data_IF_230711322636
#
_entry.id   IF_230711322636
#
_cell.length_a   1.000
_cell.length_b   1.000
_cell.length_c   1.000
_cell.angle_alpha   90.00
_cell.angle_beta   90.00
_cell.angle_gamma   90.00
#
_symmetry.space_group_name_H-M   'P 1'
#
loop_
_entity.id
_entity.type
_entity.pdbx_description
1 polymer ?
#
# COMPACT_ATOMS: atom_id res chain seq x y z
N UNK A 1 4.54 9.09 -15.47
CA UNK A 1 4.95 8.33 -14.65
C UNK A 1 4.20 8.11 -13.87
N UNK A 2 3.67 6.71 -13.30
CA UNK A 2 2.79 6.42 -12.40
C UNK A 2 3.47 5.58 -11.60
N UNK A 3 4.18 5.91 -10.35
CA UNK A 3 4.43 4.85 -9.21
C UNK A 3 3.20 3.70 -8.89
N UNK A 4 2.86 2.64 -9.38
CA UNK A 4 2.03 1.13 -8.79
C UNK A 4 3.01 0.67 -7.68
N UNK A 5 2.30 1.04 -6.17
CA UNK A 5 3.00 0.24 -5.06
C UNK A 5 2.38 -0.47 -4.13
N UNK A 6 2.97 -1.56 -3.99
CA UNK A 6 1.99 -2.36 -3.14
C UNK A 6 2.74 -2.70 -1.48
N UNK A 7 1.50 -3.25 -0.93
CA UNK A 7 2.10 -2.97 0.94
C UNK A 7 1.87 -4.20 1.05
N UNK A 8 2.31 -4.96 1.91
CA UNK A 8 1.94 -5.65 2.95
C UNK A 8 1.47 -5.08 4.52
N UNK A 9 1.01 -6.64 5.21
CA UNK A 9 0.76 -6.01 6.71
C UNK A 9 2.12 -6.04 7.38
N UNK A 10 2.10 -6.50 8.66
CA UNK A 10 3.56 -6.54 9.40
C UNK A 10 3.58 -8.04 9.70
N UNK A 11 3.10 -8.83 9.29
CA UNK A 11 3.08 -10.26 9.75
C UNK A 11 4.20 -11.14 8.52
N UNK A 12 5.01 -11.91 9.40
CA UNK A 12 6.08 -12.31 8.80
C UNK A 12 7.35 -11.64 8.77
N UNK A 13 8.10 -11.97 7.49
CA UNK A 13 9.62 -11.79 7.42
C UNK A 13 9.51 -10.21 6.71
N UNK A 14 10.26 -9.19 7.21
CA UNK A 14 10.27 -7.99 6.28
C UNK A 14 10.54 -8.27 4.80
N UNK A 15 11.90 -8.78 4.65
CA UNK A 15 12.40 -9.13 3.07
C UNK A 15 11.66 -10.23 2.69
N UNK A 16 10.61 -11.00 2.97
CA UNK A 16 9.80 -11.66 2.62
C UNK A 16 8.50 -10.79 1.50
N UNK A 17 8.50 -9.82 3.08
CA UNK A 17 6.99 -9.06 2.88
C UNK A 17 7.12 -7.89 1.13
N UNK A 18 8.91 -7.88 1.61
CA UNK A 18 9.11 -6.86 0.26
C UNK A 18 8.91 -7.31 -0.98
N UNK A 19 9.70 -8.80 -0.90
CA UNK A 19 10.08 -9.54 -2.17
C UNK A 19 7.84 -9.77 -2.73
N UNK A 20 7.49 -10.02 -1.79
CA UNK A 20 6.43 -10.28 -2.17
C UNK A 20 5.18 -9.07 -2.51
N UNK A 21 5.41 -8.23 -1.87
CA UNK A 21 4.89 -6.56 -2.45
C UNK A 21 5.54 -6.27 -3.86
N UNK A 22 6.53 -6.69 -4.23
CA UNK A 22 6.93 -6.34 -5.96
C UNK A 22 6.37 -7.15 -6.49
N UNK A 23 6.55 -8.49 -6.51
CA UNK A 23 5.50 -9.03 -7.42
C UNK A 23 4.06 -9.07 -7.09
N UNK A 24 3.47 -8.55 -6.60
CA UNK A 24 2.10 -7.90 -6.57
C UNK A 24 1.90 -7.05 -7.59
N UNK A 25 3.29 -6.15 -6.94
CA UNK A 25 3.21 -4.52 -7.95
C UNK A 25 3.19 -5.11 -9.56
N UNK A 26 4.08 -5.84 -9.80
CA UNK A 26 4.30 -5.97 -10.78
C UNK A 26 2.89 -7.09 -11.44
N UNK A 27 2.53 -7.57 -10.99
CA UNK A 27 1.49 -8.60 -11.50
C UNK A 27 0.47 -7.63 -12.33
N UNK A 28 -0.01 -6.43 -11.24
CA UNK A 28 -0.31 -5.50 -11.55
C UNK A 28 -0.04 -4.85 -13.04
N UNK A 29 1.13 -4.04 -12.90
CA UNK A 29 1.38 -3.55 -14.18
C UNK A 29 1.45 -4.37 -14.99
N UNK A 30 2.01 -5.71 -15.31
CA UNK A 30 1.99 -7.13 -16.23
C UNK A 30 0.30 -6.96 -16.45
N UNK A 31 -0.34 -6.92 -16.17
CA UNK A 31 -2.02 -7.03 -16.21
C UNK A 31 -2.22 -5.32 -17.29
N UNK A 32 -2.01 -4.21 -16.77
CA UNK A 32 -2.34 -3.26 -17.38
C UNK A 32 -1.79 -3.14 -18.79
N UNK A 33 -0.30 -3.97 -18.57
CA UNK A 33 0.60 -3.70 -19.97
C UNK A 33 -0.50 -4.36 -20.70
N UNK A 34 -0.74 -5.51 -20.52
CA UNK A 34 -1.81 -6.54 -21.81
C UNK A 34 -3.30 -5.63 -21.55
N UNK A 35 -3.72 -4.81 -21.48
CA UNK A 35 -4.97 -4.02 -21.52
C UNK A 35 -4.07 -2.57 -22.06
N UNK A 36 -3.01 -2.49 -22.91
CA UNK A 36 -2.50 -1.47 -23.59
C UNK A 36 -2.15 -0.18 -23.08
N UNK A 37 -1.48 -0.31 -21.34
CA UNK A 37 -1.09 1.00 -21.23
C UNK A 37 0.73 0.77 -21.44
N UNK A 38 1.10 1.29 -21.73
CA UNK A 38 3.03 1.30 -22.27
C UNK A 38 3.37 1.29 -20.74
N UNK A 39 4.60 0.59 -20.30
CA UNK A 39 5.43 -0.02 -19.62
C UNK A 39 6.01 0.86 -19.33
N UNK A 40 6.29 1.82 -20.32
CA UNK A 40 7.45 2.92 -19.74
C UNK A 40 6.94 4.25 -18.90
N UNK A 41 5.12 4.21 -18.86
CA UNK A 41 4.63 4.96 -17.81
C UNK A 41 4.25 4.59 -16.54
N UNK A 42 4.78 3.33 -16.47
CA UNK A 42 4.90 2.17 -14.98
C UNK A 42 5.50 1.72 -14.24
N UNK A 43 5.84 2.44 -12.92
CA UNK A 43 6.86 2.30 -12.18
C UNK A 43 6.36 0.96 -11.05
N UNK A 44 6.58 -0.63 -10.93
CA UNK A 44 6.52 -1.01 -9.47
C UNK A 44 7.18 -0.65 -8.88
N UNK A 45 6.89 -0.85 -7.19
CA UNK A 45 7.56 -0.61 -6.06
C UNK A 45 7.01 -1.81 -5.21
N UNK A 46 7.60 -2.66 -4.66
CA UNK A 46 6.91 -3.21 -3.33
C UNK A 46 8.00 -2.78 -2.13
N UNK A 47 7.22 -1.78 -1.49
CA UNK A 47 7.18 -1.63 -0.04
C UNK A 47 7.36 -2.43 1.41
N UNK A 48 6.80 -3.64 1.10
CA UNK A 48 6.15 -4.70 2.30
C UNK A 48 5.57 -3.93 3.10
N UNK A 49 6.38 -3.68 4.37
CA UNK A 49 5.75 -3.25 5.63
C UNK A 49 6.10 -2.10 6.24
N UNK A 50 7.04 -1.52 5.04
CA UNK A 50 8.41 -0.13 5.56
C UNK A 50 7.02 0.97 5.54
N UNK A 51 5.78 0.77 5.08
CA UNK A 51 4.32 1.99 4.93
C UNK A 51 3.76 2.05 5.06
N UNK A 52 3.29 1.84 6.48
CA UNK A 52 2.08 1.35 7.29
C UNK A 52 1.14 2.70 6.78
N UNK A 53 -0.27 2.39 6.84
CA UNK A 53 -1.28 3.50 7.05
C UNK A 53 -0.85 4.02 7.70
N UNK A 54 -1.57 5.52 7.72
CA UNK A 54 -1.80 6.64 8.98
C UNK A 54 -3.39 6.72 8.41
N UNK A 55 -4.25 6.83 9.62
CA UNK A 55 -5.14 6.95 9.66
C UNK A 55 -5.63 8.44 9.32
N UNK A 56 -6.88 8.85 8.63
CA UNK A 56 -7.40 9.33 8.44
C UNK A 56 -8.81 9.84 8.99
N UNK A 57 -9.43 11.03 8.45
CA UNK A 57 -10.78 11.23 8.84
C UNK A 57 -11.11 10.65 8.77
N UNK A 58 -11.30 10.00 7.39
CA UNK A 58 -12.57 8.85 6.97
C UNK A 58 -12.13 7.59 7.49
N UNK A 59 -11.17 7.13 7.71
CA UNK A 59 -10.85 5.70 8.07
C UNK A 59 -11.35 5.88 9.73
N UNK A 60 -11.03 7.17 10.30
CA UNK A 60 -11.66 7.18 12.11
C UNK A 60 -12.55 7.23 11.79
N UNK A 61 -13.42 7.93 11.17
CA UNK A 61 -15.39 7.59 11.31
C UNK A 61 -15.57 6.14 10.88
N UNK A 62 -14.85 5.53 9.91
CA UNK A 62 -15.53 4.07 9.44
C UNK A 62 -14.52 3.16 10.99
N UNK A 63 -13.57 3.18 11.44
CA UNK A 63 -13.01 2.43 11.96
C UNK A 63 -13.17 3.24 13.51
N UNK A 64 -13.62 3.53 14.60
CA UNK A 64 -13.98 4.82 15.60
C UNK A 64 -12.88 4.35 16.87
N UNK A 65 -12.59 3.06 16.72
CA UNK A 65 -11.27 2.68 17.69
C UNK A 65 -10.02 3.38 16.85
N UNK A 66 -9.72 3.97 15.59
CA UNK A 66 -8.16 4.38 15.08
C UNK A 66 -8.61 5.85 15.18
N UNK A 67 -7.28 6.62 16.04
CA UNK A 67 -7.18 7.83 16.09
C UNK A 67 -6.73 7.86 15.04
N UNK A 68 -7.65 9.24 14.66
CA UNK A 68 -6.92 10.32 13.44
C UNK A 68 -5.28 10.82 13.78
N UNK A 69 -4.68 10.37 12.58
CA UNK A 69 -3.18 10.48 12.61
C UNK A 69 -2.29 9.60 12.88
N UNK A 70 -2.72 8.22 13.68
CA UNK A 70 -1.98 7.05 14.12
C UNK A 70 -1.92 6.42 12.74
N UNK A 71 -0.42 6.34 13.11
CA UNK A 71 0.18 5.13 11.82
C UNK A 71 0.12 4.08 12.63
N UNK A 72 -0.24 2.88 11.82
CA UNK A 72 -0.45 1.63 11.59
C UNK A 72 0.55 0.52 11.90
N UNK A 73 1.43 1.02 12.50
CA UNK A 73 2.32 0.29 12.95
C UNK A 73 2.69 -0.89 14.18
N UNK A 74 3.65 -1.61 14.18
CA UNK A 74 3.69 -2.52 14.81
C UNK A 74 3.06 -2.04 16.47
N UNK A 75 3.70 -1.08 16.97
CA UNK A 75 3.96 -0.89 18.51
C UNK A 75 2.36 -0.42 18.25
N UNK A 76 1.40 0.12 17.46
CA UNK A 76 0.03 0.21 17.94
C UNK A 76 -0.79 -1.03 17.66
N UNK A 77 -0.44 -1.78 17.02
CA UNK A 77 -1.34 -2.94 16.11
C UNK A 77 -1.07 -4.28 17.74
N UNK A 78 0.21 -4.18 18.39
CA UNK A 78 0.14 -4.72 18.95
C UNK A 78 -0.69 -4.66 20.59
N UNK A 79 -1.12 -3.54 20.54
CA UNK A 79 -1.70 -3.19 21.80
C UNK A 79 -3.51 -3.25 21.40
N UNK A 80 -3.64 -4.04 20.28
CA UNK A 80 -5.40 -4.24 20.30
C UNK A 80 -5.44 -5.48 20.12
N UNK A 81 -6.75 -5.67 20.00
CA UNK A 81 -7.43 -7.11 20.43
C UNK A 81 -7.09 -7.85 19.09
N UNK A 82 -7.22 -9.26 19.00
CA UNK A 82 -7.39 -9.83 17.74
C UNK A 82 -7.43 -9.38 16.37
N UNK A 83 -9.34 -9.00 16.90
CA UNK A 83 -9.90 -9.01 16.23
C UNK A 83 -9.75 -7.15 15.58
N UNK A 84 -8.99 -6.54 16.09
CA UNK A 84 -9.02 -5.24 15.43
C UNK A 84 -7.49 -5.26 15.03
N UNK A 85 -6.68 -6.14 15.62
CA UNK A 85 -5.27 -6.38 14.48
C UNK A 85 -5.33 -6.96 13.33
N UNK A 86 -6.78 -7.77 12.80
CA UNK A 86 -6.58 -7.55 11.76
C UNK A 86 -6.93 -6.78 10.66
N UNK A 87 -7.84 -5.64 11.53
CA UNK A 87 -8.83 -4.64 10.34
C UNK A 87 -7.57 -3.74 10.07
N UNK A 88 -6.41 -3.64 11.32
CA UNK A 88 -4.90 -3.14 10.92
C UNK A 88 -4.44 -3.83 10.07
N UNK A 89 -4.34 -4.90 9.87
CA UNK A 89 -3.68 -5.72 8.90
C UNK A 89 -3.94 -5.71 7.77
N UNK A 90 -5.24 -5.68 7.55
CA UNK A 90 -6.20 -5.50 6.36
C UNK A 90 -5.82 -4.53 5.43
N UNK A 91 -5.72 -3.38 6.09
CA UNK A 91 -5.53 -1.77 6.01
C UNK A 91 -4.49 -1.40 5.50
N UNK A 92 -3.60 -2.20 5.84
CA UNK A 92 -1.88 -2.35 5.34
C UNK A 92 -1.72 -2.91 4.13
N UNK A 93 -2.42 -4.50 3.77
CA UNK A 93 -2.23 -4.69 2.73
C UNK A 93 -3.21 -3.99 1.45
N UNK A 94 -2.26 -3.06 0.61
CA UNK A 94 -2.81 -2.57 -0.04
C UNK A 94 -2.16 -2.20 -1.33
N UNK A 95 -2.64 -1.69 -2.66
CA UNK A 95 -1.65 -1.03 -3.77
C UNK A 95 -2.18 -0.02 -4.05
N UNK A 96 -1.71 1.26 -3.88
CA UNK A 96 -1.36 2.48 -4.24
C UNK A 96 -0.88 2.80 -5.70
N UNK A 97 -1.51 3.96 -6.10
CA UNK A 97 -0.94 4.55 -7.41
C UNK A 97 -0.73 5.69 -7.09
N UNK A 98 0.45 6.55 -7.71
CA UNK A 98 0.64 7.72 -7.34
C UNK A 98 1.72 7.85 -8.70
N UNK A 99 1.16 9.40 -9.33
CA UNK A 99 1.69 10.25 -10.22
C UNK A 99 2.95 10.95 -9.88
N UNK A 100 3.87 10.06 -10.53
CA UNK A 100 5.40 10.54 -10.36
C UNK A 100 5.91 12.23 -10.85
N UNK A 101 4.81 12.22 -12.29
CA UNK A 101 5.56 13.03 -12.98
C UNK A 101 4.66 12.60 -14.15
N UNK A 102 4.04 14.30 -14.23
CA UNK A 102 3.36 14.31 -15.85
C UNK A 102 3.99 15.02 -16.72
N UNK A 103 3.80 14.25 -17.86
CA UNK A 103 4.78 14.01 -19.07
C UNK A 103 3.79 14.43 -20.77
N UNK A 104 2.97 15.49 -20.35
CA UNK A 104 1.56 15.51 -21.07
C UNK A 104 2.17 17.09 -21.44
N UNK A 105 2.62 17.42 -22.87
CA UNK A 105 2.54 18.99 -23.09
C UNK A 105 1.10 19.86 -23.42
N UNK A 106 1.10 21.02 -22.40
CA UNK A 106 -0.36 21.64 -22.92
C UNK A 106 0.50 22.84 -24.13
N UNK A 107 -0.73 22.73 -24.94
CA UNK A 107 -0.47 23.51 -25.82
C UNK A 107 -1.46 24.15 -26.29
#
# INVERSE_FOLDING_TARGET
>A
TIELSAHTDLVGNDADNKQLSLRRAQSVVDYLIKHGIESARLTPVGYGEEKPVVVDEQLHKQYSFLPKDQVLDEAFITTLSADKQEVCNSLNRRTEFRVLKTTYNLY
#
